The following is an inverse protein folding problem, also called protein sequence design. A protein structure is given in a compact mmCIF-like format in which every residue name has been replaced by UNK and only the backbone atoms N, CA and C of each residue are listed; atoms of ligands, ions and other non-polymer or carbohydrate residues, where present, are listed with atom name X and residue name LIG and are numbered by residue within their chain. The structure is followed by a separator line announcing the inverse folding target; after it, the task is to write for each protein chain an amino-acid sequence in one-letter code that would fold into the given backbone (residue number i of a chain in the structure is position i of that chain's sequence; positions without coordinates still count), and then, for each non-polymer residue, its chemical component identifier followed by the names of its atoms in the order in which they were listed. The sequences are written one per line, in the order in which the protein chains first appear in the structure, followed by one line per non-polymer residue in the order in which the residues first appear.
data_IF_345703831071
#
_entry.id   IF_345703831071
#
_cell.length_a   1.000
_cell.length_b   1.000
_cell.length_c   1.000
_cell.angle_alpha   90.00
_cell.angle_beta   90.00
_cell.angle_gamma   90.00
#
_symmetry.space_group_name_H-M   'P 1'
#
loop_
_entity.id
_entity.type
_entity.pdbx_description
1 polymer ?
#
# COMPACT_ATOMS: atom_id res chain seq x y z
N UNK A 1 7.98 2.10 3.30
CA UNK A 1 7.70 0.61 3.88
C UNK A 1 8.45 0.20 2.36
N UNK A 2 9.74 -1.05 2.65
CA UNK A 2 9.79 -2.28 2.15
C UNK A 2 8.84 -3.40 2.24
N UNK A 3 8.42 -4.01 1.22
CA UNK A 3 7.67 -4.83 0.78
C UNK A 3 7.64 -6.26 -0.18
N UNK A 4 7.44 -7.91 0.34
CA UNK A 4 7.44 -8.68 -0.91
C UNK A 4 6.36 -9.07 -0.76
N UNK A 5 5.87 -9.76 -1.74
CA UNK A 5 4.91 -10.94 -2.09
C UNK A 5 5.59 -12.17 -1.60
N UNK A 6 5.27 -13.08 -0.90
CA UNK A 6 5.36 -14.21 -0.82
C UNK A 6 4.47 -15.57 -0.17
N UNK A 7 5.31 -16.68 -0.26
CA UNK A 7 4.37 -17.74 0.52
C UNK A 7 5.19 -18.23 1.60
N UNK A 8 3.86 -18.45 3.10
CA UNK A 8 4.61 -18.99 4.01
C UNK A 8 4.67 -20.48 3.90
N UNK A 9 5.72 -21.10 4.39
CA UNK A 9 6.30 -22.05 4.22
C UNK A 9 5.90 -23.27 5.12
N UNK A 10 4.75 -22.45 6.54
CA UNK A 10 4.14 -22.86 7.51
C UNK A 10 2.85 -23.57 6.88
N UNK A 11 1.72 -22.69 6.28
CA UNK A 11 0.46 -23.45 6.04
C UNK A 11 0.22 -22.99 4.32
N UNK A 12 1.53 -22.38 3.55
CA UNK A 12 1.39 -22.37 2.46
C UNK A 12 0.73 -21.10 1.57
N UNK A 13 -0.04 -19.91 2.56
CA UNK A 13 -0.50 -18.88 2.44
C UNK A 13 0.27 -17.58 1.82
N UNK A 14 -0.47 -17.27 0.90
CA UNK A 14 0.15 -16.25 -0.12
C UNK A 14 -0.06 -15.19 0.19
N UNK A 15 1.11 -13.78 0.02
CA UNK A 15 0.44 -12.69 0.74
C UNK A 15 1.88 -11.58 0.28
N UNK A 16 1.59 -9.79 0.77
CA UNK A 16 2.33 -9.51 1.12
C UNK A 16 2.53 -9.29 2.68
N UNK A 17 4.23 -9.19 2.60
CA UNK A 17 4.38 -8.97 4.21
C UNK A 17 5.35 -7.62 4.15
N UNK A 18 5.69 -7.44 5.29
CA UNK A 18 6.63 -6.32 5.49
C UNK A 18 8.05 -6.92 5.53
N UNK A 19 8.96 -6.08 4.90
CA UNK A 19 10.21 -6.92 4.92
C UNK A 19 10.91 -5.19 5.28
N UNK A 20 10.81 -4.29 5.37
CA UNK A 20 11.30 -2.94 6.36
C UNK A 20 10.15 -1.77 6.40
N UNK A 21 9.64 -1.84 8.11
CA UNK A 21 8.72 -0.74 7.99
C UNK A 21 8.95 0.32 7.20
N UNK A 22 8.20 1.41 7.78
CA UNK A 22 8.36 2.97 7.60
C UNK A 22 9.02 3.80 8.22
N UNK A 23 9.76 3.11 9.61
CA UNK A 23 10.54 3.51 10.95
C UNK A 23 12.19 2.68 9.98
N UNK A 24 11.94 2.32 9.16
CA UNK A 24 13.05 1.40 8.80
C UNK A 24 14.05 0.30 9.77
N UNK A 25 12.69 -0.20 10.49
CA UNK A 25 12.58 -1.18 11.17
C UNK A 25 12.61 -2.95 10.18
N UNK A 26 13.64 -3.63 9.99
CA UNK A 26 13.64 -4.88 9.58
C UNK A 26 12.38 -5.96 10.06
N UNK A 27 11.36 -6.62 9.62
CA UNK A 27 10.90 -7.07 10.33
C UNK A 27 10.90 -8.41 9.68
N UNK A 28 11.31 -8.43 8.59
CA UNK A 28 11.84 -10.29 8.07
C UNK A 28 13.15 -9.88 7.33
N UNK A 29 14.14 -10.60 7.89
CA UNK A 29 15.80 -10.43 7.62
C UNK A 29 15.70 -11.57 6.14
N UNK A 30 16.74 -11.23 5.88
CA UNK A 30 17.01 -12.78 4.58
C UNK A 30 17.23 -13.64 5.60
N UNK A 31 17.10 -14.83 4.81
CA UNK A 31 17.72 -16.17 5.68
C UNK A 31 18.26 -16.97 4.52
N UNK A 32 18.24 -18.29 4.49
CA UNK A 32 19.14 -18.93 3.68
C UNK A 32 18.54 -18.99 1.71
N UNK A 33 19.54 -18.74 1.33
CA UNK A 33 19.21 -19.05 -0.02
C UNK A 33 18.65 -20.16 -0.10
N UNK A 34 17.65 -20.32 -1.20
CA UNK A 34 16.92 -21.03 -2.02
C UNK A 34 17.36 -21.44 -3.63
N UNK A 35 17.15 -22.42 -3.86
CA UNK A 35 17.04 -23.62 -4.88
C UNK A 35 16.28 -24.26 -5.47
N UNK A 36 16.24 -24.07 -7.06
CA UNK A 36 14.96 -24.73 -7.83
C UNK A 36 15.60 -26.00 -8.24
N UNK A 37 14.95 -27.21 -8.75
CA UNK A 37 15.19 -28.16 -9.57
C UNK A 37 14.85 -27.82 -11.01
N UNK A 38 15.77 -28.00 -11.55
CA UNK A 38 15.72 -27.73 -13.08
C UNK A 38 15.74 -28.99 -14.08
N UNK A 39 15.66 -30.26 -13.19
CA UNK A 39 15.06 -31.39 -13.77
C UNK A 39 15.24 -32.62 -12.53
N UNK A 40 14.86 -33.39 -12.56
CA UNK A 40 14.29 -34.62 -11.58
C UNK A 40 15.87 -34.89 -10.97
N UNK A 41 16.12 -34.65 -9.87
CA UNK A 41 17.53 -35.63 -9.32
C UNK A 41 17.36 -36.13 -7.95
N UNK A 42 18.13 -37.27 -7.65
CA UNK A 42 18.51 -37.67 -6.26
C UNK A 42 18.62 -36.81 -5.34
N UNK A 43 18.03 -36.98 -4.08
CA UNK A 43 18.46 -36.46 -2.57
C UNK A 43 18.79 -37.50 -1.85
N UNK A 44 19.70 -37.05 -1.67
CA UNK A 44 21.04 -38.05 -0.96
C UNK A 44 21.67 -38.10 0.55
N UNK A 45 21.54 -39.22 1.65
CA UNK A 45 22.17 -38.64 2.65
C UNK A 45 23.21 -38.21 3.04
N UNK A 46 24.13 -38.68 1.85
CA UNK A 46 25.68 -38.41 2.15
C UNK A 46 26.18 -37.25 1.21
N UNK A 47 27.37 -36.30 1.13
CA UNK A 47 28.14 -35.96 0.20
C UNK A 47 28.69 -36.30 -1.03
N UNK A 48 28.99 -37.90 -0.37
CA UNK A 48 29.75 -38.62 -1.73
C UNK A 48 28.93 -39.12 -2.53
N UNK A 49 28.80 -39.04 -3.84
CA UNK A 49 28.13 -39.54 -4.29
C UNK A 49 28.11 -41.33 -4.48
N UNK A 50 29.27 -41.70 -4.26
CA UNK A 50 29.76 -43.24 -4.40
C UNK A 50 29.52 -43.86 -3.09
N UNK A 51 29.28 -43.17 -1.56
CA UNK A 51 29.28 -43.75 -0.47
C UNK A 51 27.97 -42.98 -0.10
N UNK A 52 26.67 -42.75 -0.59
CA UNK A 52 25.70 -42.29 -0.22
C UNK A 52 24.77 -43.14 -0.46
N UNK A 53 22.91 -43.21 0.11
CA UNK A 53 22.06 -43.77 -0.28
C UNK A 53 20.94 -42.67 -0.79
N UNK A 54 19.62 -42.67 -1.27
CA UNK A 54 18.94 -42.14 -1.95
C UNK A 54 17.98 -41.58 -1.26
N UNK A 55 17.65 -40.92 -0.61
CA UNK A 55 16.50 -40.33 0.30
C UNK A 55 15.16 -40.34 -0.48
N UNK A 56 15.19 -39.98 -0.99
CA UNK A 56 13.99 -39.72 -2.43
C UNK A 56 14.79 -39.05 -4.00
N UNK A 57 13.42 -39.22 -4.73
CA UNK A 57 13.68 -38.24 -5.81
C UNK A 57 13.03 -36.86 -5.81
N UNK A 58 14.06 -36.03 -5.75
CA UNK A 58 12.96 -34.17 -6.27
C UNK A 58 12.44 -34.05 -7.64
N UNK A 59 11.54 -33.62 -7.91
CA UNK A 59 10.65 -33.03 -8.78
C UNK A 59 11.42 -32.07 -9.53
N UNK A 60 11.07 -31.45 -11.34
CA UNK A 60 11.66 -30.52 -11.54
C UNK A 60 10.28 -29.24 -11.23
N UNK A 61 11.12 -28.37 -10.77
CA UNK A 61 10.58 -26.73 -10.27
C UNK A 61 10.00 -27.42 -8.22
N UNK A 62 10.70 -28.56 -7.86
CA UNK A 62 10.46 -28.32 -6.37
C UNK A 62 12.01 -27.54 -5.77
N UNK A 63 11.49 -26.99 -5.08
CA UNK A 63 12.09 -25.77 -4.04
C UNK A 63 12.97 -26.32 -2.90
N UNK A 64 14.22 -25.98 -2.68
CA UNK A 64 14.98 -26.06 -1.87
C UNK A 64 15.36 -24.98 -1.09
N UNK A 65 15.61 -25.22 0.44
CA UNK A 65 16.43 -24.28 0.94
C UNK A 65 18.01 -24.92 1.65
N UNK A 66 18.99 -24.38 1.10
CA UNK A 66 20.07 -24.12 1.46
C UNK A 66 20.49 -24.49 2.88
N UNK A 67 20.89 -25.75 3.06
CA UNK A 67 21.23 -25.67 5.03
C UNK A 67 23.21 -25.51 4.70
N UNK A 68 23.94 -26.07 3.52
CA UNK A 68 25.01 -26.46 3.39
C UNK A 68 25.77 -26.19 2.05
N UNK A 69 26.80 -25.60 1.57
CA UNK A 69 26.96 -25.19 0.28
C UNK A 69 27.08 -23.81 -0.15
N UNK A 70 27.25 -23.70 -2.07
CA UNK A 70 28.08 -24.57 -2.62
C UNK A 70 28.94 -25.34 -2.08
N UNK A 71 29.38 -26.93 -2.72
CA UNK A 71 30.99 -27.68 -2.59
C UNK A 71 31.09 -28.06 -3.92
N UNK A 72 31.99 -28.19 -3.92
CA UNK A 72 32.81 -29.26 -5.03
C UNK A 72 32.98 -30.49 -4.59
N UNK A 73 32.66 -31.12 -5.42
CA UNK A 73 33.53 -32.36 -4.99
C UNK A 73 34.41 -32.98 -6.44
N UNK A 74 35.79 -32.44 -6.31
CA UNK A 74 36.82 -32.43 -7.00
C UNK A 74 36.77 -34.20 -7.67
N UNK A 75 37.18 -34.60 -7.04
CA UNK A 75 36.90 -36.33 -7.39
C UNK A 75 35.40 -36.55 -8.48
N UNK A 76 34.59 -35.83 -8.46
CA UNK A 76 33.52 -36.48 -9.51
C UNK A 76 33.26 -35.66 -10.30
N UNK A 77 33.77 -34.38 -10.42
CA UNK A 77 33.58 -33.17 -10.89
C UNK A 77 32.71 -32.57 -10.90
N UNK A 78 31.40 -32.58 -9.54
CA UNK A 78 30.07 -31.95 -9.03
C UNK A 78 30.04 -31.27 -7.87
N UNK A 79 29.21 -30.15 -8.36
CA UNK A 79 28.50 -29.47 -7.35
C UNK A 79 27.50 -29.63 -6.63
N UNK A 80 27.50 -29.87 -5.42
CA UNK A 80 26.65 -30.11 -4.44
C UNK A 80 26.33 -29.08 -3.48
N UNK A 81 24.62 -29.38 -2.98
CA UNK A 81 24.24 -28.36 -1.49
C UNK A 81 23.49 -29.26 -0.75
N UNK A 82 23.91 -29.19 0.67
CA UNK A 82 23.02 -30.24 1.41
C UNK A 82 21.50 -29.18 1.43
N UNK A 83 20.27 -29.27 1.40
CA UNK A 83 19.18 -28.81 1.51
C UNK A 83 18.18 -29.56 2.10
N UNK A 84 17.21 -28.66 2.47
CA UNK A 84 15.85 -29.33 2.66
C UNK A 84 14.77 -28.74 1.79
N UNK A 85 14.35 -29.73 1.53
CA UNK A 85 13.38 -29.73 0.54
C UNK A 85 11.84 -29.19 0.95
N UNK A 86 11.34 -28.25 0.37
CA UNK A 86 9.86 -28.06 0.63
C UNK A 86 8.65 -28.29 1.09
N UNK A 87 8.83 -29.13 0.17
CA UNK A 87 7.39 -30.31 -0.12
C UNK A 87 6.93 -31.03 1.02
N UNK A 88 8.14 -31.27 1.83
CA UNK A 88 8.15 -33.15 2.81
C UNK A 88 9.09 -32.44 3.94
N UNK A 89 9.92 -31.74 4.24
CA UNK A 89 10.95 -31.08 5.06
C UNK A 89 12.20 -32.66 4.97
N UNK A 90 12.22 -33.09 3.89
CA UNK A 90 13.21 -34.26 3.60
C UNK A 90 15.09 -33.29 3.44
N UNK A 91 15.33 -33.54 4.28
CA UNK A 91 16.91 -33.28 3.89
C UNK A 91 18.34 -34.03 3.65
N UNK A 92 18.69 -33.74 2.89
CA UNK A 92 19.92 -34.17 2.35
C UNK A 92 20.71 -33.63 1.30
N UNK A 93 21.61 -34.17 0.60
CA UNK A 93 22.22 -33.64 -0.22
C UNK A 93 22.12 -33.61 -2.18
N UNK A 94 22.13 -32.66 -2.47
CA UNK A 94 21.66 -32.62 -4.20
C UNK A 94 22.87 -31.86 -5.32
N UNK A 95 22.94 -32.71 -5.96
CA UNK A 95 23.76 -32.59 -7.02
C UNK A 95 23.40 -31.26 -7.83
N UNK A 96 23.93 -29.80 -7.74
CA UNK A 96 23.44 -29.03 -8.40
C UNK A 96 24.05 -28.60 -9.72
N UNK A 97 25.76 -29.26 -10.01
CA UNK A 97 26.25 -29.08 -11.35
C UNK A 97 26.53 -30.39 -11.80
N UNK A 98 26.52 -31.24 -12.62
CA UNK A 98 26.83 -32.20 -12.99
C UNK A 98 28.45 -32.06 -13.78
N UNK A 99 29.24 -33.02 -13.93
CA UNK A 99 30.44 -33.28 -14.60
C UNK A 99 30.73 -32.93 -16.07
N UNK A 100 29.52 -33.09 -16.62
CA UNK A 100 30.01 -32.02 -18.05
C UNK A 100 28.71 -30.40 -17.72
N UNK A 101 28.70 -30.26 -16.72
CA UNK A 101 27.95 -28.73 -16.75
C UNK A 101 26.59 -28.78 -16.75
N UNK A 102 26.09 -30.09 -16.94
CA UNK A 102 24.65 -30.35 -16.35
C UNK A 102 23.71 -29.39 -15.20
N UNK A 103 22.76 -28.56 -15.36
CA UNK A 103 22.39 -27.95 -14.43
C UNK A 103 21.03 -29.05 -13.97
N UNK A 104 21.16 -29.08 -12.89
CA UNK A 104 20.12 -29.73 -11.69
C UNK A 104 19.16 -29.27 -11.06
N UNK A 105 19.81 -28.07 -10.28
CA UNK A 105 19.24 -27.12 -9.48
C UNK A 105 19.51 -25.72 -9.66
N UNK A 106 19.30 -24.61 -9.50
CA UNK A 106 19.67 -23.27 -9.27
C UNK A 106 19.18 -22.43 -8.33
N UNK A 107 19.95 -21.42 -8.50
CA UNK A 107 19.69 -20.37 -7.23
C UNK A 107 18.45 -19.77 -7.97
N UNK A 108 17.50 -19.57 -6.37
CA UNK A 108 16.44 -19.37 -6.96
C UNK A 108 15.93 -17.93 -6.26
N UNK A 109 16.46 -17.30 -4.87
CA UNK A 109 16.54 -16.37 -4.05
C UNK A 109 16.33 -16.88 -2.86
N UNK A 110 15.72 -16.35 -2.36
CA UNK A 110 16.05 -16.29 -0.61
C UNK A 110 15.18 -16.21 -0.09
N UNK A 111 14.75 -17.11 1.70
CA UNK A 111 14.18 -16.92 2.34
C UNK A 111 13.91 -15.87 3.21
N UNK A 112 12.63 -15.40 3.64
CA UNK A 112 12.87 -14.09 4.55
C UNK A 112 12.56 -14.75 5.66
N UNK A 113 12.90 -14.39 6.82
CA UNK A 113 12.47 -15.08 8.43
C UNK A 113 12.09 -13.84 9.05
N UNK A 114 10.39 -14.52 9.45
CA UNK A 114 10.05 -13.49 10.21
C UNK A 114 10.01 -13.13 11.66
N UNK A 115 10.68 -11.79 11.83
CA UNK A 115 11.62 -11.53 13.08
C UNK A 115 10.77 -11.10 14.41
N UNK A 116 9.52 -10.66 13.73
CA UNK A 116 8.30 -10.61 14.78
C UNK A 116 7.18 -10.23 14.49
N UNK A 117 6.00 -11.01 15.18
CA UNK A 117 5.01 -11.17 14.47
C UNK A 117 4.18 -10.10 13.59
N UNK A 118 3.94 -10.01 12.61
CA UNK A 118 3.66 -9.12 11.58
C UNK A 118 2.39 -9.79 10.46
N UNK A 119 1.28 -9.04 9.89
CA UNK A 119 0.41 -9.03 9.11
C UNK A 119 1.00 -10.00 7.85
N UNK A 120 0.33 -11.06 7.12
CA UNK A 120 0.28 -10.94 5.83
C UNK A 120 -0.81 -10.70 5.19
N UNK A 121 -1.07 -9.66 4.19
CA UNK A 121 -1.83 -8.56 3.44
C UNK A 121 -2.03 -9.23 2.10
N UNK A 122 -3.54 -9.06 1.94
CA UNK A 122 -3.66 -9.50 0.51
C UNK A 122 -3.12 -8.53 -0.85
N UNK A 123 -2.51 -7.41 -0.26
CA UNK A 123 -2.42 -6.46 -1.75
C UNK A 123 -1.36 -5.80 -1.01
N UNK A 124 -0.50 -5.46 -1.55
CA UNK A 124 0.92 -4.59 -1.28
C UNK A 124 0.59 -3.51 -0.24
N UNK A 125 -0.51 -3.06 -0.47
CA UNK A 125 -0.55 -1.48 0.77
C UNK A 125 -0.70 -2.47 2.09
N UNK A 126 0.27 -2.12 3.06
CA UNK A 126 -0.06 -2.71 4.61
C UNK A 126 -1.42 -1.96 5.08
N UNK A 127 -2.11 -1.11 4.57
CA UNK A 127 -3.91 -1.15 4.96
C UNK A 127 -4.63 -2.30 4.23
N UNK A 128 -3.89 -2.87 3.53
CA UNK A 128 -5.02 -3.82 2.16
C UNK A 128 -5.29 -5.11 3.85
N UNK A 129 -6.63 -5.43 3.31
CA UNK A 129 -6.86 -6.73 4.08
C UNK A 129 -5.96 -7.48 4.25
N UNK A 130 -5.93 -7.83 6.24
CA UNK A 130 -5.19 -8.55 6.65
C UNK A 130 -5.61 -10.47 6.68
N UNK A 131 -4.96 -11.11 5.82
CA UNK A 131 -4.83 -12.51 5.76
C UNK A 131 -5.23 -13.31 7.08
N UNK A 132 -3.69 -12.81 7.23
CA UNK A 132 -3.52 -13.50 8.74
C UNK A 132 -2.43 -13.09 9.52
N UNK A 133 -1.92 -13.23 10.53
CA UNK A 133 -0.71 -13.16 11.49
C UNK A 133 0.31 -13.93 11.17
N UNK A 134 1.80 -13.97 10.70
CA UNK A 134 2.96 -13.85 10.29
C UNK A 134 3.59 -14.39 12.25
N UNK A 135 3.93 -15.42 12.61
CA UNK A 135 4.34 -15.58 14.18
C UNK A 135 6.00 -15.37 13.56
N UNK A 136 6.62 -14.78 14.47
CA UNK A 136 8.12 -15.03 14.66
C UNK A 136 8.85 -16.52 14.43
N UNK A 137 9.56 -16.51 13.51
CA UNK A 137 10.37 -18.04 13.51
C UNK A 137 9.74 -18.03 11.75
N UNK A 138 8.59 -17.84 11.31
CA UNK A 138 7.79 -18.33 10.37
C UNK A 138 9.06 -17.69 9.01
N UNK A 139 8.97 -18.70 7.86
CA UNK A 139 9.79 -18.40 6.87
C UNK A 139 9.03 -18.49 5.41
N UNK A 140 9.06 -16.91 4.80
CA UNK A 140 8.61 -16.61 3.55
C UNK A 140 9.45 -16.93 2.34
N UNK A 141 8.93 -17.63 1.72
CA UNK A 141 9.60 -17.88 -0.19
C UNK A 141 9.17 -16.62 -0.75
N UNK A 142 10.01 -15.88 -1.68
CA UNK A 142 9.51 -14.57 -2.01
C UNK A 142 9.27 -15.13 -3.24
N UNK A 143 8.03 -14.77 -4.00
CA UNK A 143 7.71 -14.54 -5.36
C UNK A 143 7.44 -12.95 -6.10
N UNK A 144 7.46 -12.04 -5.12
CA UNK A 144 7.77 -10.28 -5.67
C UNK A 144 8.39 -10.30 -5.06
N UNK A 145 9.01 -9.05 -5.30
CA UNK A 145 9.84 -8.06 -4.22
C UNK A 145 11.10 -8.47 -3.63
N UNK A 146 11.99 -7.34 -2.83
CA UNK A 146 11.31 -6.62 -1.91
C UNK A 146 11.13 -5.28 -3.33
N UNK A 147 10.10 -4.48 -2.98
CA UNK A 147 9.98 -3.25 -3.25
C UNK A 147 9.52 -2.27 -2.46
N UNK A 148 9.23 -0.92 -2.72
CA UNK A 148 8.63 0.22 -2.19
C UNK A 148 7.20 0.37 -2.38
N UNK A 149 6.56 0.17 -0.93
CA UNK A 149 5.03 0.60 -1.32
C UNK A 149 5.09 2.07 -1.48
N UNK A 150 4.52 2.38 -2.48
CA UNK A 150 4.43 3.86 -2.69
C UNK A 150 2.76 4.29 -1.66
N UNK A 151 3.21 5.11 -1.38
CA UNK A 151 1.61 5.68 -0.41
C UNK A 151 1.46 7.23 -1.61
N UNK A 152 -0.02 6.97 -1.30
CA UNK A 152 -0.48 7.66 -2.81
C UNK A 152 -0.09 9.35 -2.22
N UNK A 153 0.49 10.47 -2.86
CA UNK A 153 0.86 12.02 -2.01
C UNK A 153 -0.29 12.18 -1.76
N UNK A 154 -0.34 12.94 -0.01
CA UNK A 154 -1.48 13.06 0.62
C UNK A 154 -1.23 14.70 0.11
N UNK A 155 -2.15 15.34 -0.49
CA UNK A 155 -2.33 16.71 -1.32
C UNK A 155 -2.56 17.49 0.19
N UNK A 156 -1.60 18.59 0.68
CA UNK A 156 -1.66 19.12 1.92
C UNK A 156 -2.20 20.33 1.53
N UNK A 157 -2.77 21.33 1.72
CA UNK A 157 -2.65 22.72 1.85
C UNK A 157 -2.51 23.61 3.27
N UNK A 158 -1.40 24.46 2.96
CA UNK A 158 -1.66 25.00 4.10
C UNK A 158 -2.44 26.50 4.43
N UNK A 159 -3.54 26.30 5.37
CA UNK A 159 -4.90 27.14 5.32
C UNK A 159 -4.99 28.00 6.70
N UNK A 160 -5.70 28.87 6.54
CA UNK A 160 -5.95 29.84 8.47
C UNK A 160 -7.60 29.57 7.86
N UNK A 161 -8.15 29.85 9.08
CA UNK A 161 -9.51 29.58 9.46
C UNK A 161 -9.91 31.10 9.72
N UNK A 162 -11.35 31.04 9.14
CA UNK A 162 -11.69 32.58 9.03
C UNK A 162 -12.37 32.78 10.61
N UNK A 163 -12.54 31.44 10.91
CA UNK A 163 -13.33 31.73 12.77
C UNK A 163 -12.63 32.72 13.05
N UNK A 164 -11.43 31.79 13.55
CA UNK A 164 -10.34 31.84 14.67
C UNK A 164 -9.08 32.64 14.24
N UNK A 165 -8.99 32.44 12.99
CA UNK A 165 -7.59 32.81 12.20
C UNK A 165 -6.63 32.06 12.71
N UNK A 166 -6.49 30.61 13.10
CA UNK A 166 -5.57 29.73 13.37
C UNK A 166 -5.34 29.35 11.63
N UNK A 167 -3.50 29.10 12.18
CA UNK A 167 -3.26 28.54 10.85
C UNK A 167 -2.49 26.81 11.16
N UNK A 168 -2.86 26.02 10.10
CA UNK A 168 -2.62 25.22 9.74
C UNK A 168 -2.14 24.16 8.21
N UNK A 169 -1.65 23.57 8.58
CA UNK A 169 -1.89 22.34 7.03
C UNK A 169 -2.83 21.01 7.58
N UNK A 170 -3.95 20.95 6.20
CA UNK A 170 -5.02 20.66 6.21
C UNK A 170 -4.73 19.49 4.75
N UNK A 171 -4.87 18.07 5.12
CA UNK A 171 -4.78 17.02 4.43
C UNK A 171 -6.39 17.22 3.63
N UNK A 172 -6.15 17.38 2.27
CA UNK A 172 -7.35 18.11 1.05
C UNK A 172 -8.31 16.52 1.09
N UNK A 173 -8.94 15.99 1.18
CA UNK A 173 -9.96 14.86 0.95
C UNK A 173 -11.49 15.49 0.48
N UNK A 174 -11.93 14.88 -0.64
CA UNK A 174 -12.98 14.93 -0.51
C UNK A 174 -14.26 15.58 -0.06
N UNK A 175 -13.96 15.16 1.31
CA UNK A 175 -15.01 15.40 2.25
C UNK A 175 -14.83 16.05 3.36
N UNK A 176 -13.79 17.09 3.23
CA UNK A 176 -12.97 17.53 4.72
C UNK A 176 -13.61 19.40 3.84
N UNK A 177 -12.79 19.60 2.47
CA UNK A 177 -12.69 21.14 2.24
C UNK A 177 -13.34 21.15 0.66
N UNK A 178 -14.31 21.96 0.95
CA UNK A 178 -15.07 22.77 -0.71
C UNK A 178 -14.28 23.47 -1.31
N UNK A 179 -14.41 23.20 -2.68
CA UNK A 179 -13.52 24.83 -3.19
C UNK A 179 -14.72 25.79 -3.08
N UNK A 180 -13.93 26.57 -2.97
CA UNK A 180 -14.24 28.28 -3.25
C UNK A 180 -13.98 29.24 -4.29
N UNK A 181 -14.97 29.81 -4.63
CA UNK A 181 -15.31 30.64 -6.03
C UNK A 181 -15.55 32.02 -5.36
N UNK A 182 -15.96 33.58 -6.43
CA UNK A 182 -16.02 34.16 -6.27
C UNK A 182 -17.78 34.17 -6.91
N UNK A 183 -18.83 33.46 -6.92
CA UNK A 183 -19.86 32.66 -7.67
C UNK A 183 -20.14 32.04 -7.11
N UNK A 184 -21.79 32.04 -6.41
CA UNK A 184 -22.62 31.10 -5.67
C UNK A 184 -24.03 31.55 -6.76
N UNK A 185 -25.00 30.29 -6.61
CA UNK A 185 -26.14 29.87 -7.76
C UNK A 185 -26.89 29.89 -6.27
N UNK A 186 -27.78 30.48 -6.20
CA UNK A 186 -29.01 30.27 -5.49
C UNK A 186 -30.02 28.76 -5.42
N UNK A 187 -29.98 28.00 -4.41
CA UNK A 187 -30.19 26.56 -4.99
C UNK A 187 -31.66 26.27 -3.71
N UNK A 188 -31.69 26.96 -2.74
CA UNK A 188 -32.84 26.71 -1.78
C UNK A 188 -33.95 28.00 -2.31
N UNK A 189 -34.98 27.48 -1.55
CA UNK A 189 -36.18 28.67 -1.62
C UNK A 189 -36.37 29.34 -0.30
N UNK A 190 -36.20 30.57 -0.45
CA UNK A 190 -36.37 31.53 0.87
C UNK A 190 -35.15 32.30 1.32
N UNK A 191 -34.11 32.46 0.41
CA UNK A 191 -32.74 33.07 0.12
C UNK A 191 -32.26 34.43 -0.17
N UNK A 192 -32.36 34.86 1.17
CA UNK A 192 -32.76 36.78 1.38
C UNK A 192 -31.36 36.95 1.27
N UNK A 193 -31.07 37.95 -0.05
CA UNK A 193 -29.73 38.88 0.19
C UNK A 193 -30.09 40.60 0.51
N UNK A 194 -30.12 40.43 1.69
CA UNK A 194 -31.10 41.33 2.61
C UNK A 194 -32.51 41.31 2.56
N UNK A 195 -33.25 42.80 2.30
CA UNK A 195 -34.74 42.17 2.29
C UNK A 195 -34.82 41.83 0.79
N UNK A 196 -33.49 41.39 0.14
CA UNK A 196 -34.25 40.97 -1.72
C UNK A 196 -34.43 39.12 -1.63
N UNK A 197 -35.71 38.63 -2.12
CA UNK A 197 -35.49 36.96 -2.15
C UNK A 197 -34.69 36.89 -3.65
N UNK A 198 -33.92 35.89 -3.32
CA UNK A 198 -33.34 35.17 -4.50
C UNK A 198 -33.95 34.00 -5.06
N UNK A 199 -33.86 34.00 -5.95
CA UNK A 199 -34.96 32.83 -6.85
C UNK A 199 -33.74 31.79 -6.97
N UNK A 200 -34.16 30.27 -6.74
CA UNK A 200 -33.57 29.58 -7.34
C UNK A 200 -32.68 29.38 -8.77
N UNK A 201 -31.32 29.89 -9.15
CA UNK A 201 -31.03 29.41 -10.34
C UNK A 201 -30.28 30.84 -10.54
N UNK A 202 -30.56 31.84 -9.87
CA UNK A 202 -29.90 32.87 -9.73
C UNK A 202 -28.46 33.03 -8.82
N UNK A 203 -27.84 33.81 -9.88
CA UNK A 203 -26.04 33.72 -9.89
C UNK A 203 -25.88 35.24 -8.87
N UNK A 204 -25.01 35.08 -7.38
CA UNK A 204 -24.50 36.20 -6.98
C UNK A 204 -23.23 36.09 -7.24
N UNK A 205 -22.03 37.00 -7.01
CA UNK A 205 -20.99 37.44 -6.80
C UNK A 205 -20.40 38.06 -5.02
N UNK A 206 -19.58 36.70 -4.79
CA UNK A 206 -19.03 37.53 -3.26
C UNK A 206 -18.37 38.75 -2.99
N UNK A 207 -18.53 39.77 -2.03
CA UNK A 207 -17.77 40.80 -2.08
C UNK A 207 -17.09 40.64 -0.55
N UNK A 208 -17.76 40.07 0.20
CA UNK A 208 -16.88 39.54 1.22
C UNK A 208 -17.83 38.61 1.90
N UNK A 209 -16.66 37.98 3.11
CA UNK A 209 -17.27 36.71 3.93
C UNK A 209 -16.69 34.94 2.98
N UNK A 210 -16.97 33.99 3.30
CA UNK A 210 -18.13 33.88 4.64
C UNK A 210 -17.62 34.13 5.93
N UNK A 211 -18.93 34.76 6.84
CA UNK A 211 -18.73 35.12 8.23
C UNK A 211 -19.69 34.47 8.69
N UNK A 212 -19.22 34.08 10.12
CA UNK A 212 -20.07 33.08 11.56
C UNK A 212 -20.54 34.15 11.67
N UNK A 213 -22.23 34.31 11.41
CA UNK A 213 -22.86 34.81 12.00
C UNK A 213 -23.48 34.57 13.89
N UNK A 214 -22.39 35.05 15.14
CA UNK A 214 -22.74 34.85 16.13
C UNK A 214 -23.72 34.11 16.77
N UNK A 215 -25.42 35.06 16.64
CA UNK A 215 -26.10 34.81 16.93
C UNK A 215 -27.12 33.70 16.38
N UNK A 216 -26.98 33.32 15.00
CA UNK A 216 -27.40 32.08 14.36
C UNK A 216 -26.47 30.94 14.22
N UNK A 217 -25.15 31.08 14.28
CA UNK A 217 -24.43 30.11 14.26
C UNK A 217 -24.38 29.61 12.11
N UNK A 218 -24.67 30.44 11.87
CA UNK A 218 -25.13 30.64 10.43
C UNK A 218 -23.82 31.07 9.82
N UNK A 219 -23.40 30.33 8.37
CA UNK A 219 -22.03 31.15 7.62
C UNK A 219 -22.82 31.98 6.65
N UNK A 220 -22.61 33.30 6.59
CA UNK A 220 -23.39 34.21 5.79
C UNK A 220 -22.29 35.14 4.74
N UNK A 221 -22.66 35.18 3.40
CA UNK A 221 -21.92 35.85 2.49
C UNK A 221 -22.28 37.17 1.97
N UNK A 222 -21.44 38.52 1.81
CA UNK A 222 -22.18 39.40 1.65
C UNK A 222 -21.97 39.55 -0.02
N UNK A 223 -22.95 39.53 -0.69
CA UNK A 223 -22.94 39.23 -2.27
C UNK A 223 -23.41 40.28 -3.22
N UNK A 224 -23.32 40.66 -4.35
CA UNK A 224 -23.47 41.27 -5.40
C UNK A 224 -24.60 39.98 -6.32
N UNK A 225 -26.18 40.50 -6.44
CA UNK A 225 -26.57 39.48 -7.63
C UNK A 225 -26.39 39.68 -8.78
N UNK A 226 -25.96 39.14 -10.19
CA UNK A 226 -25.86 39.05 -11.01
C UNK A 226 -26.87 39.75 -12.00
N UNK A 227 -28.06 39.55 -12.02
CA UNK A 227 -29.03 39.99 -12.17
C UNK A 227 -30.01 41.30 -12.64
N UNK A 228 -29.70 41.99 -11.07
CA UNK A 228 -29.70 43.33 -10.85
C UNK A 228 -29.02 44.29 -9.89
N UNK A 229 -27.70 43.61 -9.54
CA UNK A 229 -26.86 44.15 -9.02
C UNK A 229 -27.20 44.49 -7.67
N UNK A 230 -27.96 44.30 -6.79
CA UNK A 230 -28.42 44.22 -5.58
C UNK A 230 -27.45 43.77 -4.46
N UNK A 231 -26.89 44.57 -3.16
CA UNK A 231 -25.70 43.96 -2.86
C UNK A 231 -26.93 43.62 -1.26
N UNK A 232 -26.22 42.44 -0.89
CA UNK A 232 -26.77 42.26 0.51
C UNK A 232 -26.01 41.43 1.36
N UNK A 233 -26.40 40.55 2.59
CA UNK A 233 -25.75 39.48 3.23
C UNK A 233 -26.80 38.44 2.91
N UNK A 234 -26.57 36.88 2.83
CA UNK A 234 -27.50 35.98 2.56
C UNK A 234 -26.72 34.72 3.40
N UNK A 235 -27.46 33.96 3.65
CA UNK A 235 -26.85 32.90 4.58
C UNK A 235 -26.42 31.45 3.20
N UNK A 236 -25.18 30.79 3.80
CA UNK A 236 -25.10 29.83 2.89
C UNK A 236 -25.68 28.75 2.54
N UNK A 237 -27.01 28.31 3.95
CA UNK A 237 -27.42 27.49 4.47
C UNK A 237 -28.43 27.96 5.31
N UNK A 238 -30.11 26.98 4.92
CA UNK A 238 -31.37 27.56 5.50
C UNK A 238 -31.39 26.79 7.05
N UNK A 239 -32.30 26.77 7.54
CA UNK A 239 -32.64 25.91 8.67
C UNK A 239 -32.51 24.18 8.37
N UNK A 240 -31.96 23.47 9.53
CA UNK A 240 -31.52 22.18 9.51
C UNK A 240 -29.98 22.15 8.81
N UNK A 241 -29.64 23.04 8.05
CA UNK A 241 -28.09 22.82 6.83
C UNK A 241 -28.84 22.40 5.84
N UNK A 242 -29.97 23.15 5.48
CA UNK A 242 -30.31 22.99 3.65
C UNK A 242 -29.55 24.09 3.00
N UNK A 243 -29.33 23.58 1.63
CA UNK A 243 -27.87 24.40 1.16
C UNK A 243 -28.76 25.61 0.51
N UNK A 244 -29.06 26.79 0.57
CA UNK A 244 -29.31 28.30 0.09
C UNK A 244 -28.14 28.36 -1.11
N UNK A 245 -27.23 28.50 -1.11
CA UNK A 245 -26.54 28.47 -2.36
C UNK A 245 -25.26 27.67 -1.89
N UNK A 246 -24.75 27.22 -3.20
CA UNK A 246 -24.09 26.59 -3.69
C UNK A 246 -23.24 27.04 -4.59
N UNK A 247 -21.68 26.70 -4.79
CA UNK A 247 -20.44 27.21 -5.15
C UNK A 247 -20.59 26.75 -6.58
N UNK A 248 -20.34 27.99 -7.80
CA UNK A 248 -20.02 27.79 -9.17
C UNK A 248 -18.37 27.61 -9.27
N UNK A 249 -18.10 26.39 -9.39
CA UNK A 249 -16.50 26.06 -9.79
C UNK A 249 -16.24 27.15 -10.96
N UNK A 250 -14.59 27.72 -10.24
CA UNK A 250 -14.33 28.38 -11.62
C UNK A 250 -13.68 27.37 -12.26
N UNK A 251 -13.98 27.51 -13.94
CA UNK A 251 -13.44 26.98 -15.12
C UNK A 251 -12.11 27.03 -14.97
N UNK A 252 -11.33 27.87 -14.40
CA UNK A 252 -10.11 28.00 -14.21
C UNK A 252 -9.17 26.62 -13.79
N UNK A 253 -8.72 25.88 -14.37
CA UNK A 253 -7.90 24.46 -14.00
C UNK A 253 -6.86 25.39 -12.79
N UNK A 254 -6.86 24.53 -11.86
CA UNK A 254 -5.54 25.13 -11.11
C UNK A 254 -4.28 24.95 -11.60
N UNK A 255 -3.40 25.92 -12.24
CA UNK A 255 -2.14 25.73 -12.20
C UNK A 255 -0.80 25.15 -11.25
#
# INVERSE_FOLDING_TARGET
SQRARGKALSDGAVGWFTVVNNQGQVCCPPGNSTFICTASIALTDGMDVKACQVVRKLDKGELLTVLEGPMEDETNGITRIKARATKDDAEGWVTTRGNAGSIYAEESGRQYVVARTIPLQQGIRSSATTLRMLAEGEAMEVLEGPREEQMEPLLRVRCRAVSDGAAGWVTLRSDNLKPWSPRYRCVGRGAQLGERDLVPGEIVELLDGPRLEAATGALRLRCRAEKDGVVGWVGLSGPEGKPLLECIPSTTRPI
#
